data_IF_927463851549
#
_entry.id   IF_927463851549
#
_cell.length_a   1.000
_cell.length_b   1.000
_cell.length_c   1.000
_cell.angle_alpha   90.00
_cell.angle_beta   90.00
_cell.angle_gamma   90.00
#
_symmetry.space_group_name_H-M   'P 1'
#
loop_
_entity.id
_entity.type
_entity.pdbx_description
1 polymer ?
#
# COMPACT_ATOMS: atom_id res chain seq x y z
N UNK A 1 -1.30 -13.53 3.31
CA UNK A 1 -3.02 -14.03 2.75
C UNK A 1 -3.17 -15.70 3.30
N UNK A 2 -3.60 -15.41 4.37
CA UNK A 2 -4.13 -16.87 5.34
C UNK A 2 -5.52 -17.56 4.89
N UNK A 3 -5.96 -16.13 4.87
CA UNK A 3 -7.45 -16.06 4.82
C UNK A 3 -8.27 -16.07 3.64
N UNK A 4 -8.85 -16.96 2.96
CA UNK A 4 -9.56 -17.08 1.24
C UNK A 4 -10.39 -15.74 1.57
N UNK A 5 -11.33 -15.12 2.43
CA UNK A 5 -12.50 -14.66 2.22
C UNK A 5 -11.43 -12.64 1.99
N UNK A 6 -10.01 -12.69 2.88
CA UNK A 6 -10.27 -11.36 2.54
C UNK A 6 -8.47 -11.49 1.81
N UNK A 7 -8.32 -12.68 1.59
CA UNK A 7 -7.01 -12.63 0.51
C UNK A 7 -6.53 -12.19 -0.69
N UNK A 8 -7.89 -11.80 -1.76
CA UNK A 8 -8.42 -10.62 -2.79
C UNK A 8 -8.55 -9.40 -2.59
N UNK A 9 -8.47 -8.77 -0.79
CA UNK A 9 -8.15 -7.39 -0.85
C UNK A 9 -6.96 -6.49 -0.74
N UNK A 10 -6.91 -5.41 -1.50
CA UNK A 10 -5.55 -4.70 -1.51
C UNK A 10 -5.21 -4.26 -0.08
N UNK A 11 -3.84 -3.96 -0.25
CA UNK A 11 -3.40 -4.19 0.81
C UNK A 11 -2.04 -2.45 0.80
N UNK A 12 -2.23 -1.49 1.58
CA UNK A 12 -1.41 -0.44 1.53
C UNK A 12 -1.07 -0.14 2.64
N UNK A 13 0.64 0.17 3.04
CA UNK A 13 0.99 0.64 4.09
C UNK A 13 1.30 1.85 4.04
N UNK A 14 0.95 2.46 5.79
CA UNK A 14 0.70 4.03 5.46
C UNK A 14 1.89 4.30 6.50
N UNK A 15 3.04 4.99 6.42
CA UNK A 15 4.58 4.88 7.80
C UNK A 15 5.05 6.23 7.46
N UNK A 16 5.42 6.56 8.42
CA UNK A 16 6.43 7.22 8.60
C UNK A 16 7.65 6.98 7.68
N UNK A 17 8.06 6.04 7.58
CA UNK A 17 9.16 5.62 7.03
C UNK A 17 9.11 5.70 5.44
N UNK A 18 10.62 5.98 5.05
CA UNK A 18 9.61 6.41 3.74
C UNK A 18 11.26 6.46 2.90
N UNK A 19 12.17 5.45 2.88
CA UNK A 19 13.04 4.82 2.66
C UNK A 19 12.87 4.22 1.73
N UNK A 20 13.72 3.86 0.44
CA UNK A 20 13.47 3.26 -0.43
C UNK A 20 13.31 1.50 -0.01
N UNK A 21 14.29 1.15 0.51
CA UNK A 21 14.74 0.20 1.44
C UNK A 21 13.44 -0.37 1.94
N UNK A 22 12.53 0.88 3.08
CA UNK A 22 11.33 0.25 3.50
C UNK A 22 9.78 0.45 2.46
N UNK A 23 10.63 0.80 1.13
CA UNK A 23 9.59 0.07 0.31
C UNK A 23 9.79 -0.85 -0.34
N UNK A 24 10.49 -0.87 -0.53
CA UNK A 24 10.85 -2.48 -1.64
C UNK A 24 10.54 -3.61 -0.49
N UNK A 25 10.70 -3.98 0.96
CA UNK A 25 10.42 -4.27 1.91
C UNK A 25 8.88 -4.46 2.14
N UNK A 26 8.30 -3.28 2.19
CA UNK A 26 6.51 -3.01 1.93
C UNK A 26 6.12 -4.46 0.79
N UNK A 27 6.65 -4.10 -0.50
CA UNK A 27 6.59 -5.18 -1.86
C UNK A 27 6.97 -6.02 -1.45
N UNK A 28 7.84 -6.75 -0.61
CA UNK A 28 8.14 -8.18 -0.44
C UNK A 28 7.24 -8.80 0.04
N UNK A 29 7.21 -8.03 1.52
CA UNK A 29 5.96 -8.23 2.46
C UNK A 29 4.75 -8.77 1.84
N UNK A 30 4.32 -8.29 0.79
CA UNK A 30 3.07 -8.58 -0.36
C UNK A 30 1.59 -7.34 -0.07
N UNK A 31 2.27 -6.03 0.10
CA UNK A 31 1.32 -5.00 0.13
C UNK A 31 1.52 -4.56 -1.21
N UNK A 32 0.28 -3.90 -1.78
CA UNK A 32 0.25 -3.56 -3.27
C UNK A 32 0.39 -2.44 -3.37
N UNK A 33 0.48 -1.26 -2.24
CA UNK A 33 0.95 0.15 -2.29
C UNK A 33 1.72 0.42 -1.14
N UNK A 34 2.45 1.58 -1.30
CA UNK A 34 2.99 1.92 0.23
C UNK A 34 3.11 3.68 0.07
N UNK A 35 2.81 4.15 0.81
CA UNK A 35 2.32 5.39 1.51
C UNK A 35 3.51 6.27 2.87
N UNK A 36 3.77 7.15 2.54
CA UNK A 36 4.82 7.87 3.44
C UNK A 36 3.91 8.74 4.20
N UNK A 37 4.01 8.83 5.67
CA UNK A 37 3.22 10.24 6.27
C UNK A 37 4.15 11.06 6.58
N UNK A 38 4.07 12.58 6.59
CA UNK A 38 2.87 13.30 5.94
C UNK A 38 2.63 13.09 4.32
N UNK A 39 0.89 12.59 3.78
CA UNK A 39 0.82 12.67 2.57
C UNK A 39 -0.23 13.57 1.79
N UNK A 40 0.12 14.06 1.16
CA UNK A 40 -1.28 14.75 0.37
C UNK A 40 -2.70 13.79 0.37
N UNK A 41 -3.87 14.34 0.52
CA UNK A 41 -5.12 13.41 0.80
C UNK A 41 -5.75 13.07 -0.74
N UNK A 42 -5.13 13.52 -1.84
CA UNK A 42 -5.47 13.29 -3.27
C UNK A 42 -4.29 11.98 -3.69
N UNK A 43 -3.16 11.84 -2.83
CA UNK A 43 -1.76 10.87 -3.20
C UNK A 43 -2.85 9.80 -3.23
N UNK A 44 -3.18 9.72 -1.40
CA UNK A 44 -4.03 8.43 -1.16
C UNK A 44 -4.93 7.84 -2.14
N UNK A 45 -6.05 8.91 -2.51
CA UNK A 45 -7.15 8.44 -3.47
C UNK A 45 -6.75 8.45 -4.58
N UNK A 46 -5.44 8.55 -5.23
CA UNK A 46 -5.04 8.17 -6.47
C UNK A 46 -4.02 6.57 -6.14
N UNK A 47 -3.88 5.92 -5.06
CA UNK A 47 -3.20 4.97 -4.57
C UNK A 47 -4.22 4.32 -4.72
N UNK A 48 -5.62 4.49 -4.05
CA UNK A 48 -6.92 3.75 -4.08
C UNK A 48 -7.17 3.70 -5.23
N UNK A 49 -7.62 4.53 -6.22
CA UNK A 49 -8.30 4.85 -7.40
C UNK A 49 -7.29 3.19 -7.85
N UNK A 50 -6.16 3.68 -8.13
CA UNK A 50 -5.26 2.80 -9.06
C UNK A 50 -5.72 1.54 -8.47
N UNK A 51 -5.81 0.84 -7.00
CA UNK A 51 -5.91 -0.51 -6.88
C UNK A 51 -7.13 -1.33 -7.42
N UNK A 52 -7.92 -0.08 -7.06
CA UNK A 52 -9.34 -0.76 -7.38
C UNK A 52 -9.69 -0.91 -9.09
N UNK A 53 -9.35 -0.38 -10.01
CA UNK A 53 -8.92 -0.32 -11.66
C UNK A 53 -8.12 -1.48 -11.77
N UNK A 54 -7.72 -1.82 -10.79
CA UNK A 54 -6.92 -3.12 -11.22
C UNK A 54 -7.14 -4.32 -11.53
#
# INVERSE_FOLDING_TARGET
RGDRKTAHLPVVFCTHKSTEIDRAWGTDLGADAYVSKPFEPQQLVNIVQRLLSA
#
